data_IF_063832112816
#
_entry.id   IF_063832112816
#
_cell.length_a   1.000
_cell.length_b   1.000
_cell.length_c   1.000
_cell.angle_alpha   90.00
_cell.angle_beta   90.00
_cell.angle_gamma   90.00
#
_symmetry.space_group_name_H-M   'P 1'
#
loop_
_entity.id
_entity.type
_entity.pdbx_description
1 polymer ?
#
# COMPACT_ATOMS: atom_id res chain seq x y z
N UNK A 1 -5.71 -71.38 -38.03
CA UNK A 1 -5.28 -70.45 -37.15
C UNK A 1 -4.26 -69.65 -37.73
N UNK A 2 -5.23 -68.51 -38.23
CA UNK A 2 -3.62 -67.56 -38.77
C UNK A 2 -3.53 -66.19 -37.77
N UNK A 3 -2.07 -66.60 -37.05
CA UNK A 3 -1.63 -65.20 -36.22
C UNK A 3 -1.35 -63.62 -36.79
N UNK A 4 -2.29 -62.77 -36.26
CA UNK A 4 -1.68 -61.53 -36.89
C UNK A 4 -0.25 -60.93 -36.48
N UNK A 5 0.13 -59.73 -37.84
CA UNK A 5 1.42 -59.58 -37.68
C UNK A 5 1.21 -58.52 -37.23
N UNK A 6 1.68 -58.24 -36.29
CA UNK A 6 1.92 -56.85 -35.71
C UNK A 6 2.93 -56.10 -36.40
N UNK A 7 3.10 -54.82 -37.31
CA UNK A 7 3.82 -54.36 -37.25
C UNK A 7 4.29 -53.06 -36.34
N UNK A 8 5.56 -52.99 -35.63
CA UNK A 8 6.24 -52.47 -35.05
C UNK A 8 6.55 -50.92 -35.53
N UNK A 9 5.52 -50.07 -35.24
CA UNK A 9 5.51 -48.33 -36.04
C UNK A 9 6.94 -47.76 -35.05
N UNK A 10 8.07 -47.41 -35.85
CA UNK A 10 9.12 -46.66 -34.93
C UNK A 10 9.00 -45.32 -34.45
N UNK A 11 8.41 -45.17 -33.21
CA UNK A 11 8.45 -44.22 -32.76
C UNK A 11 9.76 -43.28 -32.53
N UNK A 12 9.98 -42.32 -33.72
CA UNK A 12 11.47 -41.77 -32.92
C UNK A 12 11.03 -40.94 -32.10
N UNK A 13 12.34 -40.90 -31.19
CA UNK A 13 12.04 -39.99 -30.02
C UNK A 13 13.18 -38.84 -30.20
N UNK A 14 12.29 -37.94 -31.10
CA UNK A 14 12.78 -36.60 -30.97
C UNK A 14 13.37 -35.84 -29.75
N UNK A 15 14.42 -35.65 -28.84
CA UNK A 15 15.09 -35.01 -28.03
C UNK A 15 14.43 -33.75 -28.22
N UNK A 16 13.74 -33.27 -27.93
CA UNK A 16 13.24 -31.95 -27.39
C UNK A 16 14.34 -31.39 -26.55
N UNK A 17 15.61 -31.05 -26.94
CA UNK A 17 16.36 -30.28 -26.13
C UNK A 17 15.98 -29.00 -26.04
N UNK A 18 14.80 -28.61 -24.96
CA UNK A 18 14.46 -27.46 -23.98
C UNK A 18 15.86 -26.55 -23.75
N UNK A 19 15.96 -25.71 -24.64
CA UNK A 19 16.86 -24.80 -23.80
C UNK A 19 16.28 -23.84 -23.02
N UNK A 20 16.07 -24.43 -21.66
CA UNK A 20 15.72 -23.70 -20.39
C UNK A 20 16.90 -22.00 -20.74
N UNK A 21 16.01 -21.23 -20.99
CA UNK A 21 16.84 -20.19 -21.84
C UNK A 21 17.02 -19.61 -19.77
N UNK A 22 17.54 -19.84 -18.91
CA UNK A 22 17.35 -19.04 -17.33
C UNK A 22 18.02 -18.09 -17.33
N UNK A 23 17.00 -17.33 -17.57
CA UNK A 23 16.92 -15.58 -17.46
C UNK A 23 16.89 -15.91 -16.21
N UNK A 24 18.19 -15.06 -15.97
CA UNK A 24 18.97 -14.35 -14.70
C UNK A 24 17.94 -13.65 -14.14
N UNK A 25 17.21 -13.86 -12.74
CA UNK A 25 16.48 -13.27 -12.20
C UNK A 25 16.88 -11.71 -12.37
N UNK A 26 17.14 -10.63 -13.42
CA UNK A 26 17.43 -9.20 -13.75
C UNK A 26 16.83 -8.76 -11.82
N UNK A 27 17.89 -8.16 -11.52
CA UNK A 27 17.48 -7.52 -10.10
C UNK A 27 17.02 -6.56 -10.58
N UNK A 28 15.78 -6.55 -9.48
CA UNK A 28 14.72 -5.59 -9.61
C UNK A 28 15.09 -4.02 -9.89
N UNK A 29 15.04 -3.08 -11.01
CA UNK A 29 15.09 -2.24 -11.43
C UNK A 29 14.82 -1.27 -10.01
N UNK A 30 15.88 -0.89 -9.54
CA UNK A 30 15.44 -0.03 -8.12
C UNK A 30 15.05 1.04 -8.66
N UNK A 31 14.13 1.55 -8.21
CA UNK A 31 13.23 3.23 -8.59
C UNK A 31 13.73 4.43 -7.69
N UNK A 32 14.50 3.96 -6.49
CA UNK A 32 14.06 4.53 -5.01
C UNK A 32 15.62 4.42 -4.62
N UNK A 33 16.37 5.66 -4.21
CA UNK A 33 17.33 5.41 -3.72
C UNK A 33 17.12 5.26 -2.08
N UNK A 34 17.94 5.40 -1.21
CA UNK A 34 18.12 4.93 0.23
C UNK A 34 17.41 6.15 1.07
N UNK A 35 18.06 7.50 0.50
CA UNK A 35 17.28 8.76 0.61
C UNK A 35 16.09 9.08 0.41
N UNK A 36 15.45 8.89 -0.99
CA UNK A 36 14.37 8.80 -1.58
C UNK A 36 13.49 8.19 -0.66
N UNK A 37 13.47 7.19 -0.69
CA UNK A 37 12.88 5.84 0.07
C UNK A 37 12.40 6.49 1.80
N UNK A 38 13.82 6.85 2.88
CA UNK A 38 13.25 7.64 3.93
C UNK A 38 12.70 8.67 3.40
N UNK A 39 12.40 9.38 2.80
CA UNK A 39 11.11 10.69 2.55
C UNK A 39 11.02 10.13 2.22
N UNK A 40 9.87 9.37 1.36
CA UNK A 40 9.46 8.73 1.06
C UNK A 40 8.27 7.89 1.89
N UNK A 41 8.57 7.87 2.90
CA UNK A 41 8.45 6.61 4.52
C UNK A 41 7.91 7.68 5.32
N UNK A 42 8.56 8.92 5.09
CA UNK A 42 8.16 10.14 5.73
C UNK A 42 6.65 10.51 4.75
N UNK A 43 6.43 11.08 3.57
CA UNK A 43 5.33 11.08 2.93
C UNK A 43 4.30 10.26 3.30
N UNK A 44 4.55 8.74 3.25
CA UNK A 44 3.11 7.60 3.58
C UNK A 44 2.57 8.02 5.11
N UNK A 45 3.80 8.24 5.84
CA UNK A 45 3.15 8.63 7.41
C UNK A 45 1.80 9.93 7.35
N UNK A 46 2.93 10.92 6.94
CA UNK A 46 1.95 12.20 6.65
C UNK A 46 0.31 11.94 6.01
N UNK A 47 0.37 11.17 4.91
CA UNK A 47 -0.81 10.89 4.54
C UNK A 47 -1.42 9.55 5.32
N UNK A 48 -1.33 8.93 5.39
CA UNK A 48 -1.63 7.95 6.88
C UNK A 48 -2.52 9.46 7.93
N UNK A 49 -1.53 9.79 8.33
CA UNK A 49 -1.98 10.84 9.35
C UNK A 49 -2.97 11.96 8.61
N UNK A 50 -2.98 12.22 7.64
CA UNK A 50 -3.82 12.98 6.78
C UNK A 50 -5.29 12.17 6.37
N UNK A 51 -5.03 10.62 6.57
CA UNK A 51 -6.60 9.73 6.30
C UNK A 51 -7.00 10.00 7.77
N UNK A 52 -6.42 9.96 8.50
CA UNK A 52 -6.90 9.60 10.16
C UNK A 52 -8.33 10.92 10.23
N UNK A 53 -7.03 12.01 10.31
CA UNK A 53 -7.50 13.51 10.91
C UNK A 53 -8.94 13.56 9.77
N UNK A 54 -9.03 13.39 8.55
CA UNK A 54 -10.26 13.58 7.74
C UNK A 54 -11.19 12.83 7.87
N UNK A 55 -10.63 12.02 7.72
CA UNK A 55 -11.96 10.24 8.50
C UNK A 55 -12.72 10.89 10.21
N UNK A 56 -11.69 11.16 10.93
CA UNK A 56 -12.58 11.90 12.39
C UNK A 56 -13.07 12.99 12.29
N UNK A 57 -12.51 13.85 11.14
CA UNK A 57 -13.54 15.25 10.86
C UNK A 57 -14.76 14.51 10.37
N UNK A 58 -14.61 13.91 9.45
CA UNK A 58 -16.01 13.37 8.71
C UNK A 58 -16.80 13.11 9.57
N UNK A 59 -16.44 12.37 11.16
CA UNK A 59 -16.81 11.79 11.49
C UNK A 59 -17.68 12.69 13.07
N UNK A 60 -17.32 13.66 12.85
CA UNK A 60 -17.26 14.86 14.23
C UNK A 60 -16.51 14.97 15.36
N UNK A 61 -15.52 14.31 15.14
CA UNK A 61 -14.40 14.62 15.90
C UNK A 61 -13.79 15.61 16.24
N UNK A 62 -13.78 16.94 16.78
CA UNK A 62 -13.37 17.54 17.23
C UNK A 62 -11.89 18.36 17.22
N UNK A 63 -11.82 19.46 16.61
CA UNK A 63 -10.28 19.82 16.18
C UNK A 63 -8.75 19.76 17.28
N UNK A 64 -9.73 20.00 18.90
CA UNK A 64 -9.40 19.93 19.91
C UNK A 64 -8.59 18.45 20.30
N UNK A 65 -9.99 17.82 20.36
CA UNK A 65 -9.41 16.42 20.53
C UNK A 65 -8.20 16.06 19.52
N UNK A 66 -8.06 16.37 18.48
CA UNK A 66 -7.12 15.83 17.64
C UNK A 66 -5.75 16.64 17.97
N UNK A 67 -5.77 17.50 18.21
CA UNK A 67 -4.68 18.19 18.73
C UNK A 67 -3.93 17.44 20.58
N UNK A 68 -5.00 17.37 21.39
CA UNK A 68 -4.82 16.65 22.27
C UNK A 68 -4.05 15.13 22.08
N UNK A 69 -4.39 14.68 20.99
CA UNK A 69 -3.97 13.42 20.67
C UNK A 69 -1.94 13.57 19.68
N UNK A 70 -1.59 14.65 19.67
CA UNK A 70 -0.59 14.78 18.94
C UNK A 70 0.22 15.81 20.13
N UNK A 71 -0.12 16.21 21.22
CA UNK A 71 0.99 16.54 22.19
C UNK A 71 1.81 16.47 22.58
N UNK A 72 2.40 15.64 22.38
CA UNK A 72 3.72 14.97 23.03
C UNK A 72 4.44 14.03 21.67
N UNK A 73 4.42 14.30 20.28
CA UNK A 73 4.69 14.00 19.24
C UNK A 73 6.24 14.37 19.11
N UNK A 74 7.11 14.02 18.32
CA UNK A 74 7.98 14.79 17.99
C UNK A 74 8.04 15.87 16.80
N UNK A 75 6.82 15.40 15.94
CA UNK A 75 6.26 15.31 14.88
C UNK A 75 5.15 16.50 14.91
N UNK A 76 4.47 16.53 16.20
CA UNK A 76 3.51 17.74 16.65
C UNK A 76 3.25 18.96 16.10
N UNK A 77 4.60 20.02 16.09
CA UNK A 77 4.11 21.19 14.77
C UNK A 77 3.51 20.90 13.52
N UNK A 78 3.99 19.90 12.60
CA UNK A 78 4.22 19.57 11.46
C UNK A 78 2.56 18.82 11.20
N UNK A 79 1.91 18.24 12.08
CA UNK A 79 0.91 16.95 12.45
C UNK A 79 -0.02 18.09 13.02
N UNK A 80 0.10 19.35 13.64
CA UNK A 80 -0.82 20.40 13.92
C UNK A 80 -0.68 21.24 12.85
N UNK A 81 -0.19 21.49 11.76
CA UNK A 81 -0.05 22.31 10.66
C UNK A 81 -1.44 21.94 9.92
N UNK A 82 -0.90 20.30 9.69
CA UNK A 82 -1.97 19.44 8.76
C UNK A 82 -3.33 19.40 9.47
N UNK A 83 -3.42 19.29 10.88
CA UNK A 83 -5.04 19.49 11.61
C UNK A 83 -5.54 20.62 11.06
N UNK A 84 -4.95 21.53 11.14
CA UNK A 84 -5.62 23.31 10.97
C UNK A 84 -5.85 23.39 9.34
N UNK A 85 -4.93 22.92 8.57
CA UNK A 85 -5.38 22.82 7.38
C UNK A 85 -6.72 21.84 7.10
N UNK A 86 -6.85 20.39 7.45
CA UNK A 86 -7.83 19.92 7.48
C UNK A 86 -9.29 20.50 7.93
N UNK A 87 -8.76 20.69 8.85
CA UNK A 87 -10.59 21.65 9.80
C UNK A 87 -10.53 22.67 9.49
N UNK A 88 -9.74 23.43 8.39
CA UNK A 88 -10.60 24.98 7.48
C UNK A 88 -10.56 24.30 6.35
N UNK A 89 -10.81 23.28 5.44
CA UNK A 89 -10.77 22.88 4.48
C UNK A 89 -12.33 22.05 4.37
N UNK A 90 -12.99 22.13 2.75
CA UNK A 90 -13.88 21.43 2.94
C UNK A 90 -14.20 20.10 2.62
N UNK A 91 -13.41 19.04 3.65
CA UNK A 91 -13.84 17.36 3.06
C UNK A 91 -14.21 16.64 2.93
N UNK A 92 -14.33 16.13 1.15
CA UNK A 92 -15.39 15.25 0.69
C UNK A 92 -15.32 13.46 1.00
N UNK A 93 -13.73 13.47 0.94
CA UNK A 93 -13.05 12.25 1.06
C UNK A 93 -12.09 11.95 1.54
N UNK A 94 -11.33 11.32 3.03
CA UNK A 94 -10.23 11.23 3.87
C UNK A 94 -9.48 10.75 2.47
N UNK A 95 -10.02 9.37 1.61
CA UNK A 95 -9.01 8.96 1.16
C UNK A 95 -8.13 9.70 -0.13
N UNK A 96 -9.23 10.18 -0.98
CA UNK A 96 -8.37 11.27 -1.80
C UNK A 96 -7.84 12.96 -1.31
N UNK A 97 -7.96 12.92 -0.04
CA UNK A 97 -7.62 14.00 0.52
C UNK A 97 -6.20 13.44 0.62
N UNK A 98 -5.71 12.10 1.53
CA UNK A 98 -4.29 11.61 1.47
C UNK A 98 -3.90 11.17 0.82
N UNK A 99 -4.32 10.79 -0.40
CA UNK A 99 -3.26 10.35 -1.48
C UNK A 99 -3.07 11.85 -2.34
N UNK A 100 -3.56 12.84 -2.84
CA UNK A 100 -3.04 14.45 -2.93
C UNK A 100 -2.04 14.54 -1.28
N UNK A 101 -2.25 14.96 -0.44
CA UNK A 101 -1.08 14.85 0.69
C UNK A 101 0.35 13.87 0.02
N UNK A 102 -0.04 12.97 -0.05
CA UNK A 102 1.35 11.80 -0.33
C UNK A 102 1.59 12.26 -1.60
N UNK A 103 0.92 12.80 -2.60
CA UNK A 103 1.73 13.32 -3.79
C UNK A 103 2.28 14.52 -3.82
N UNK A 104 1.95 15.14 -3.10
CA UNK A 104 2.84 17.07 -2.65
C UNK A 104 3.73 16.46 -1.94
N UNK A 105 3.58 15.92 -0.96
CA UNK A 105 4.83 15.85 -0.28
C UNK A 105 5.96 14.75 -0.77
N UNK A 106 5.76 13.94 -1.88
CA UNK A 106 6.30 13.67 -2.64
C UNK A 106 7.43 13.72 -3.78
N UNK A 107 6.84 14.78 -4.15
CA UNK A 107 7.06 16.04 -5.07
C UNK A 107 7.92 17.38 -4.52
N UNK A 108 7.54 17.41 -3.49
CA UNK A 108 7.61 19.14 -3.00
C UNK A 108 9.00 18.63 -1.69
N UNK A 109 9.10 17.58 -0.78
CA UNK A 109 9.56 17.24 0.33
C UNK A 109 10.73 16.03 -0.43
N UNK A 110 10.07 15.20 -0.81
CA UNK A 110 10.72 13.99 -1.37
C UNK A 110 11.60 14.39 -2.59
N UNK A 111 11.34 14.95 -3.27
CA UNK A 111 11.97 15.61 -4.48
C UNK A 111 11.86 14.73 -5.63
N UNK A 112 10.83 13.81 -5.69
CA UNK A 112 10.50 12.67 -6.87
C UNK A 112 9.69 13.39 -7.97
N UNK A 113 10.30 13.03 -9.42
CA UNK A 113 9.44 13.83 -9.88
C UNK A 113 8.33 12.95 -10.71
N UNK A 114 7.35 13.81 -11.04
CA UNK A 114 6.17 13.42 -11.24
C UNK A 114 5.72 11.99 -12.17
N UNK A 115 6.95 11.77 -13.04
CA UNK A 115 7.04 10.09 -13.92
C UNK A 115 7.20 9.53 -13.21
N UNK A 116 8.44 9.47 -11.91
CA UNK A 116 7.94 8.72 -10.54
C UNK A 116 7.50 8.28 -9.60
N UNK A 117 6.56 9.12 -9.21
CA UNK A 117 5.95 9.11 -7.84
C UNK A 117 4.65 7.93 -8.01
N UNK A 118 4.42 7.48 -9.38
CA UNK A 118 3.42 6.27 -9.69
C UNK A 118 3.15 5.34 -8.80
N UNK A 119 4.56 4.68 -8.15
CA UNK A 119 5.15 3.34 -7.64
C UNK A 119 5.12 3.49 -6.50
N UNK A 120 5.64 4.73 -6.10
CA UNK A 120 5.10 5.51 -4.20
C UNK A 120 4.12 5.91 -3.74
N UNK A 121 3.33 5.99 -5.20
CA UNK A 121 1.77 6.33 -4.52
C UNK A 121 1.16 5.57 -4.44
N UNK A 122 1.32 4.00 -5.43
CA UNK A 122 0.82 2.96 -5.41
C UNK A 122 1.25 2.07 -4.12
N UNK A 123 2.38 2.14 -3.12
CA UNK A 123 2.27 1.57 -1.80
C UNK A 123 1.90 2.58 -0.85
N UNK A 124 2.05 3.76 -1.04
CA UNK A 124 0.80 4.80 0.08
C UNK A 124 -0.42 4.72 0.31
N UNK A 125 -0.95 3.89 -1.40
CA UNK A 125 -2.76 3.66 -1.27
C UNK A 125 -2.74 2.21 -0.67
N UNK A 126 -1.95 1.18 -0.69
CA UNK A 126 -1.67 -0.23 0.02
C UNK A 126 -1.19 0.40 1.40
N UNK A 127 -0.71 0.76 2.07
CA UNK A 127 -0.01 1.49 3.38
C UNK A 127 -1.89 2.01 4.21
N UNK A 128 -2.63 2.81 3.29
CA UNK A 128 -3.97 3.48 3.56
C UNK A 128 -4.55 2.53 3.66
N UNK A 129 -5.18 1.19 3.34
CA UNK A 129 -6.21 0.13 2.80
C UNK A 129 -5.65 -0.45 4.14
N UNK A 130 -4.23 -0.72 4.26
CA UNK A 130 -3.99 -1.63 5.35
C UNK A 130 -4.65 -0.81 7.20
N UNK A 131 -4.33 0.26 7.09
CA UNK A 131 -4.45 1.14 8.50
C UNK A 131 -5.91 1.06 8.17
N UNK A 132 -7.02 1.34 7.27
CA UNK A 132 -8.36 1.43 7.35
C UNK A 132 -8.63 0.05 7.73
N UNK A 133 -8.32 -1.21 6.91
CA UNK A 133 -8.69 -2.07 7.51
C UNK A 133 -8.69 -2.80 9.00
N UNK A 134 -7.36 -2.09 9.70
CA UNK A 134 -7.13 -2.26 10.71
C UNK A 134 -7.76 -1.50 11.68
N UNK A 135 -8.32 -0.45 11.55
CA UNK A 135 -9.55 0.70 11.69
C UNK A 135 -11.08 -0.55 12.12
N UNK A 136 -11.37 -0.63 11.08
CA UNK A 136 -12.33 -2.11 10.55
C UNK A 136 -12.11 -3.72 11.68
N UNK A 137 -11.10 -3.83 11.78
CA UNK A 137 -10.90 -5.11 12.39
C UNK A 137 -11.08 -4.50 13.75
N UNK A 138 -10.35 -3.66 14.53
CA UNK A 138 -10.37 -3.17 15.87
C UNK A 138 -11.82 -2.68 16.37
N UNK A 139 -12.27 -2.16 15.37
CA UNK A 139 -13.75 -1.90 15.93
C UNK A 139 -14.87 -3.11 15.53
N UNK A 140 -14.43 -4.17 15.89
CA UNK A 140 -15.22 -5.70 15.23
C UNK A 140 -15.95 -5.71 14.15
N UNK A 141 -15.33 -5.18 13.04
CA UNK A 141 -15.98 -5.75 11.93
C UNK A 141 -15.88 -6.58 10.92
N UNK A 142 -16.49 -7.10 10.75
CA UNK A 142 -15.56 -8.87 10.04
C UNK A 142 -15.39 -8.49 8.50
N UNK A 143 -14.52 -9.21 8.32
CA UNK A 143 -13.56 -9.32 6.91
C UNK A 143 -14.58 -9.10 5.68
N UNK A 144 -15.61 -9.09 5.24
CA UNK A 144 -15.99 -9.13 4.22
C UNK A 144 -16.74 -7.39 4.21
N UNK A 145 -17.34 -7.10 5.40
CA UNK A 145 -17.50 -5.36 5.05
C UNK A 145 -16.09 -5.14 5.11
N UNK A 146 -15.16 -5.16 5.41
CA UNK A 146 -14.22 -4.03 5.25
C UNK A 146 -13.59 -4.35 3.68
N UNK A 147 -13.93 -5.48 2.84
CA UNK A 147 -13.77 -5.93 1.50
C UNK A 147 -14.43 -4.96 0.63
N UNK A 148 -16.17 -5.03 1.10
CA UNK A 148 -16.73 -4.06 0.82
C UNK A 148 -16.22 -2.74 0.49
N UNK A 149 -16.01 -2.22 1.73
CA UNK A 149 -15.61 -0.64 1.81
C UNK A 149 -14.04 -0.54 0.96
N UNK A 150 -13.43 -1.20 0.84
CA UNK A 150 -12.18 -1.11 0.14
C UNK A 150 -12.33 -1.68 -1.18
N UNK A 151 -13.89 -1.87 -1.60
CA UNK A 151 -13.58 -2.30 -2.78
C UNK A 151 -13.59 -1.53 -4.14
N UNK A 152 -13.83 -0.41 -3.98
CA UNK A 152 -13.41 0.81 -4.90
C UNK A 152 -12.27 0.76 -5.61
N UNK A 153 -11.20 0.66 -4.61
CA UNK A 153 -9.79 0.91 -4.55
C UNK A 153 -9.12 -0.44 -5.61
N UNK A 154 -9.31 -0.43 -6.56
CA UNK A 154 -9.05 -2.16 -7.18
C UNK A 154 -7.37 -1.97 -7.39
N UNK A 155 -6.82 -1.22 -7.60
CA UNK A 155 -5.51 -0.32 -8.04
C UNK A 155 -4.80 -1.27 -7.33
N UNK A 156 -5.09 -0.94 -5.93
CA UNK A 156 -3.87 -1.60 -5.06
C UNK A 156 -4.03 -2.98 -4.87
N UNK A 157 -4.78 -3.86 -4.96
CA UNK A 157 -5.41 -5.13 -4.62
C UNK A 157 -5.75 -5.17 -3.14
N UNK A 158 -6.68 -4.51 -2.75
CA UNK A 158 -7.02 -4.63 -1.35
C UNK A 158 -7.08 -5.79 -0.54
N UNK A 159 -7.90 -6.64 -1.27
CA UNK A 159 -8.01 -8.27 -0.20
C UNK A 159 -6.88 -8.49 -0.16
N UNK A 160 -5.71 -8.55 -0.49
CA UNK A 160 -4.58 -9.50 0.03
C UNK A 160 -3.87 -8.17 1.20
N UNK A 161 -3.79 -7.20 0.74
CA UNK A 161 -3.46 -6.21 2.08
C UNK A 161 -4.86 -6.19 3.26
N UNK A 162 -6.23 -6.37 3.06
CA UNK A 162 -7.09 -6.85 4.00
C UNK A 162 -6.51 -8.31 4.76
N UNK A 163 -6.47 -9.18 4.01
CA UNK A 163 -6.09 -10.40 4.24
C UNK A 163 -5.40 -10.47 5.58
N UNK A 164 -4.05 -10.04 5.36
CA UNK A 164 -2.75 -10.21 6.22
C UNK A 164 -3.57 -9.36 7.46
N UNK A 165 -4.18 -8.19 7.45
CA UNK A 165 -4.36 -7.24 8.25
C UNK A 165 -5.77 -8.07 9.83
N UNK A 166 -6.31 -9.31 8.98
CA UNK A 166 -7.13 -9.65 9.90
C UNK A 166 -6.32 -11.15 10.30
N UNK A 167 -5.71 -11.58 9.55
CA UNK A 167 -5.47 -13.05 9.80
C UNK A 167 -4.13 -12.92 10.91
N UNK A 168 -3.52 -11.91 10.60
CA UNK A 168 -2.21 -11.32 11.98
C UNK A 168 -2.73 -10.53 12.90
N UNK A 169 -4.05 -9.91 12.96
CA UNK A 169 -4.54 -8.72 14.31
C UNK A 169 -3.90 -7.57 14.40
N UNK A 170 -2.96 -6.86 13.06
CA UNK A 170 -2.69 -6.26 13.11
C UNK A 170 -3.02 -5.12 13.48
N UNK A 171 -2.17 -4.00 14.42
CA UNK A 171 -2.75 -2.45 15.07
C UNK A 171 -2.74 -1.64 13.80
N UNK A 172 -3.18 -0.73 13.68
CA UNK A 172 -3.23 0.60 12.39
C UNK A 172 -1.86 1.10 12.06
N UNK A 173 -0.76 0.95 13.12
CA UNK A 173 0.35 1.55 13.00
C UNK A 173 1.52 0.26 12.43
N UNK A 174 1.14 -0.70 12.55
CA UNK A 174 1.81 -2.31 12.10
C UNK A 174 1.20 -2.22 11.31
N UNK A 175 -0.26 -2.31 10.64
CA UNK A 175 -0.50 -2.96 9.34
C UNK A 175 -0.27 -1.60 8.42
N UNK A 176 -0.26 -0.78 8.19
CA UNK A 176 0.19 0.14 7.44
C UNK A 176 1.52 0.50 7.34
N UNK A 177 2.62 0.27 8.36
CA UNK A 177 4.13 0.20 8.21
C UNK A 177 4.12 -1.06 7.85
N UNK A 178 3.56 -2.29 7.30
CA UNK A 178 4.72 -3.32 7.28
C UNK A 178 3.96 -3.40 5.61
N UNK A 179 2.75 -3.24 5.06
CA UNK A 179 2.81 -3.02 3.69
C UNK A 179 3.04 -1.68 3.35
N UNK A 180 3.47 -0.55 3.80
CA UNK A 180 4.40 -0.06 2.93
C UNK A 180 5.73 -0.93 3.00
N UNK A 181 6.43 -0.97 3.90
CA UNK A 181 7.87 -1.56 4.12
C UNK A 181 7.73 -2.86 2.77
N UNK A 182 6.38 -4.16 3.00
CA UNK A 182 6.62 -4.63 1.53
C UNK A 182 6.42 -4.49 0.44
N UNK A 183 5.65 -3.44 0.23
CA UNK A 183 5.94 -2.63 -1.23
C UNK A 183 6.85 -1.75 -1.72
N UNK A 184 7.71 -0.85 -0.59
CA UNK A 184 8.62 -0.24 -0.77
C UNK A 184 10.43 -0.91 -0.81
N UNK A 185 10.17 -2.34 -0.30
CA UNK A 185 11.51 -2.92 -0.16
C UNK A 185 11.82 -3.71 -2.04
N UNK A 186 10.80 -3.78 -2.84
CA UNK A 186 10.81 -4.41 -4.15
C UNK A 186 11.39 -3.32 -4.75
N UNK A 187 11.29 -2.14 -4.60
CA UNK A 187 11.54 -0.39 -5.69
C UNK A 187 12.48 0.47 -5.13
N UNK A 188 13.04 -0.07 -3.59
CA UNK A 188 14.42 0.99 -2.52
C UNK A 188 15.07 -0.39 -2.61
N UNK A 189 16.66 0.39 -2.28
CA UNK A 189 17.55 -0.34 -1.68
C UNK A 189 18.21 0.64 -0.12
#
# INVERSE_FOLDING_TARGET
MNATRCLIGVISLTQISACTIQTTPTKPLLLYNAKEAVKLSYCDDLANTAYQVSNDKLNGVSKQTQFAAISGDDSAQIKGALIDDIYRGDIKSSWQYSTNVFSECAQKVADIPTDRVEIASLCAQKSLVARGAADMYQSGKVILDTYTAFAPYKTVRPFTVIEDVYDEGLSRAQASKQAWQECMGVVSD
#
